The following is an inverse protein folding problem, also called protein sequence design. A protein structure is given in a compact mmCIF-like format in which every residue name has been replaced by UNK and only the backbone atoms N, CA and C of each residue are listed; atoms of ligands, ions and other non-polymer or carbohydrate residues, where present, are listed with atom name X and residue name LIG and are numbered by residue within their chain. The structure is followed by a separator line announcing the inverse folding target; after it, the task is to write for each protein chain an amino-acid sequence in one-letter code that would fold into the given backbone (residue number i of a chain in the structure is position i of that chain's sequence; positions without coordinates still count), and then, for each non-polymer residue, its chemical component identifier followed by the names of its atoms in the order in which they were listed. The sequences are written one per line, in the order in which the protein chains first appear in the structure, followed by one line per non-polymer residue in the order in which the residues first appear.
data_IF_206281075915
#
_entry.id   IF_206281075915
#
_cell.length_a   1.000
_cell.length_b   1.000
_cell.length_c   1.000
_cell.angle_alpha   90.00
_cell.angle_beta   90.00
_cell.angle_gamma   90.00
#
_symmetry.space_group_name_H-M   'P 1'
#
loop_
_entity.id
_entity.type
_entity.pdbx_description
1 polymer ?
#
# COMPACT_ATOMS: atom_id res chain seq x y z
N UNK A 1 3.98 -22.64 -6.45
CA UNK A 1 2.35 -22.14 -6.98
C UNK A 1 1.32 -21.71 -6.29
N UNK A 2 1.41 -20.41 -6.15
CA UNK A 2 0.54 -19.61 -5.00
C UNK A 2 -0.64 -19.79 -6.31
N UNK A 3 -1.68 -20.72 -5.11
CA UNK A 3 -3.15 -20.60 -6.12
C UNK A 3 -3.86 -19.53 -5.25
N UNK A 4 -4.28 -18.91 -5.81
CA UNK A 4 -5.30 -17.80 -5.16
C UNK A 4 -6.74 -18.35 -5.29
N UNK A 5 -7.01 -18.76 -3.51
CA UNK A 5 -8.40 -19.35 -3.57
C UNK A 5 -8.95 -17.95 -3.92
N UNK A 6 -10.36 -18.30 -4.91
CA UNK A 6 -11.46 -17.35 -4.87
C UNK A 6 -11.87 -16.94 -3.31
N UNK A 7 -11.62 -15.72 -3.51
CA UNK A 7 -12.42 -14.88 -2.44
C UNK A 7 -13.95 -15.22 -2.66
N UNK A 8 -14.58 -16.33 -1.81
CA UNK A 8 -15.96 -15.76 -1.44
C UNK A 8 -16.44 -14.49 -0.98
N UNK A 9 -17.65 -14.36 -1.63
CA UNK A 9 -18.71 -13.12 -1.30
C UNK A 9 -18.49 -12.78 0.42
N UNK A 10 -19.05 -13.65 1.42
CA UNK A 10 -18.72 -13.48 2.64
C UNK A 10 -17.55 -13.50 3.26
N UNK A 11 -15.82 -14.03 1.84
CA UNK A 11 -15.04 -13.72 2.53
C UNK A 11 -14.38 -12.53 2.31
N UNK A 12 -14.56 -11.63 1.22
CA UNK A 12 -14.74 -10.47 0.80
C UNK A 12 -15.25 -9.60 1.68
N UNK A 13 -16.44 -9.46 2.32
CA UNK A 13 -17.33 -8.60 3.15
C UNK A 13 -16.68 -8.64 4.33
N UNK A 14 -15.97 -9.78 4.92
CA UNK A 14 -15.12 -9.81 6.08
C UNK A 14 -13.54 -9.21 6.25
N UNK A 15 -13.59 -8.56 5.14
CA UNK A 15 -12.45 -7.47 4.80
C UNK A 15 -12.97 -6.04 4.96
N UNK A 16 -14.26 -5.69 5.23
CA UNK A 16 -15.36 -4.53 5.00
C UNK A 16 -14.63 -3.89 6.33
N UNK A 17 -14.67 -2.68 6.09
CA UNK A 17 -13.73 -1.60 7.02
C UNK A 17 -12.30 -2.06 8.00
N UNK A 18 -11.43 -2.48 7.45
CA UNK A 18 -10.43 -3.46 8.14
C UNK A 18 -8.94 -2.29 8.27
N UNK A 19 -8.52 -2.36 9.51
CA UNK A 19 -7.19 -1.10 9.62
C UNK A 19 -6.20 -2.66 9.68
N UNK A 20 -5.00 -2.20 8.83
CA UNK A 20 -3.82 -2.88 8.96
C UNK A 20 -2.55 -2.09 9.49
N UNK A 21 -1.60 -2.75 9.98
CA UNK A 21 -0.40 -2.12 10.72
C UNK A 21 0.61 -2.77 9.49
N UNK A 22 1.33 -1.93 8.53
CA UNK A 22 1.80 -2.50 7.62
C UNK A 22 3.24 -2.16 7.55
N UNK A 23 4.61 -2.43 7.51
CA UNK A 23 5.72 -2.35 7.09
C UNK A 23 5.72 -2.37 6.01
N UNK A 24 6.71 -0.93 5.50
CA UNK A 24 6.97 -0.71 4.43
C UNK A 24 8.55 -0.87 4.43
N UNK A 25 8.77 -1.88 2.87
CA UNK A 25 10.56 -1.91 2.80
C UNK A 25 10.34 -1.30 1.09
N UNK A 26 11.43 -0.65 0.90
CA UNK A 26 12.15 -0.14 -0.41
C UNK A 26 13.69 -0.54 -0.30
N UNK A 27 13.79 -1.44 -1.25
CA UNK A 27 15.39 -1.24 -1.93
C UNK A 27 15.54 -1.05 -3.39
N UNK A 28 16.34 -0.28 -3.12
CA UNK A 28 16.33 1.26 -4.22
C UNK A 28 18.00 0.97 -4.88
N UNK A 29 18.30 -0.32 -4.43
CA UNK A 29 19.69 -1.24 -5.66
C UNK A 29 19.57 -1.39 -6.93
N UNK A 30 18.51 -0.97 -8.12
CA UNK A 30 18.78 -0.54 -8.90
C UNK A 30 19.57 0.65 -9.46
N UNK A 31 20.01 0.57 -11.01
CA UNK A 31 20.62 1.67 -11.75
C UNK A 31 19.31 2.53 -12.07
N UNK A 32 19.87 3.56 -12.03
CA UNK A 32 19.09 4.72 -12.20
C UNK A 32 19.08 4.80 -13.56
N UNK A 33 18.09 4.45 -14.80
CA UNK A 33 18.18 4.66 -15.82
C UNK A 33 18.84 5.83 -16.59
N UNK A 34 18.24 7.01 -16.08
CA UNK A 34 18.82 8.38 -16.23
C UNK A 34 20.41 8.87 -16.17
N UNK A 35 20.50 8.42 -14.80
CA UNK A 35 21.79 9.35 -14.77
C UNK A 35 23.06 7.78 -14.28
N UNK A 36 22.71 6.43 -14.97
CA UNK A 36 23.64 5.34 -14.50
C UNK A 36 24.15 4.97 -13.70
N UNK A 37 23.97 5.98 -12.20
CA UNK A 37 24.05 5.16 -10.65
C UNK A 37 23.17 4.55 -10.01
N UNK A 38 24.33 3.45 -9.47
CA UNK A 38 23.28 3.17 -8.55
C UNK A 38 22.40 3.61 -7.19
N UNK A 39 21.54 3.94 -6.91
CA UNK A 39 21.20 4.59 -5.93
C UNK A 39 21.41 3.43 -4.59
N UNK A 40 21.60 3.22 -3.24
CA UNK A 40 22.07 2.19 -2.62
C UNK A 40 21.40 2.29 -1.25
N UNK A 41 20.01 3.48 -1.31
CA UNK A 41 19.55 3.60 -0.59
C UNK A 41 18.38 2.39 0.41
N UNK A 42 18.16 2.02 1.07
CA UNK A 42 17.56 0.86 1.74
C UNK A 42 16.03 1.91 2.88
N UNK A 43 15.01 1.93 3.07
CA UNK A 43 14.77 2.21 3.93
C UNK A 43 13.20 1.69 4.67
N UNK A 44 12.68 1.93 5.49
CA UNK A 44 11.85 0.86 5.90
C UNK A 44 11.21 1.86 6.44
N UNK A 45 9.63 1.86 7.08
CA UNK A 45 8.84 2.71 7.65
C UNK A 45 7.61 2.02 7.97
N UNK A 46 6.84 2.47 9.20
CA UNK A 46 5.32 1.83 9.29
C UNK A 46 4.19 2.38 8.74
N UNK A 47 3.11 2.07 7.92
CA UNK A 47 2.01 2.52 7.58
C UNK A 47 0.79 2.05 7.88
N UNK A 48 -0.08 2.87 8.12
CA UNK A 48 -1.46 1.97 8.18
C UNK A 48 -1.79 2.14 6.70
N UNK A 49 -2.78 1.16 6.51
CA UNK A 49 -3.73 0.76 5.54
C UNK A 49 -5.11 0.84 6.08
N UNK A 50 -6.28 1.76 5.66
CA UNK A 50 -7.28 1.32 5.81
C UNK A 50 -8.30 0.70 4.59
N UNK A 51 -8.59 -0.69 4.37
CA UNK A 51 -9.33 -0.97 3.38
C UNK A 51 -10.69 -1.60 3.42
N UNK A 52 -11.95 -0.39 2.71
CA UNK A 52 -13.34 -0.52 2.63
C UNK A 52 -13.75 -1.18 1.83
N UNK A 53 -15.15 -1.87 1.65
CA UNK A 53 -15.85 -2.38 0.52
C UNK A 53 -16.84 -1.40 0.34
N UNK A 54 -16.96 -0.22 -0.36
CA UNK A 54 -17.75 0.68 -0.28
C UNK A 54 -19.29 0.12 -0.78
N UNK A 55 -18.97 -0.70 -2.08
CA UNK A 55 -20.46 -1.17 -2.43
C UNK A 55 -20.49 -2.63 -2.53
N UNK A 56 -21.27 -3.22 -0.94
CA UNK A 56 -21.00 -4.93 -0.69
C UNK A 56 -22.81 -5.36 -1.23
N UNK A 57 -22.04 -5.47 -3.12
CA UNK A 57 -22.72 -6.30 -3.69
C UNK A 57 -22.25 -7.57 -3.49
N UNK A 58 -22.95 -8.70 -4.26
CA UNK A 58 -22.92 -9.97 -3.58
C UNK A 58 -22.01 -10.44 -4.18
N UNK A 59 -20.74 -9.71 -5.06
CA UNK A 59 -19.11 -10.52 -5.24
C UNK A 59 -18.14 -9.24 -5.09
N UNK A 60 -17.09 -10.00 -4.52
CA UNK A 60 -16.09 -9.02 -4.75
C UNK A 60 -15.11 -8.22 -5.95
N UNK A 61 -15.42 -9.62 -6.67
CA UNK A 61 -14.94 -8.85 -8.15
C UNK A 61 -15.97 -7.76 -8.84
N UNK A 62 -15.10 -6.41 -9.48
CA UNK A 62 -16.85 -5.28 -10.02
C UNK A 62 -16.96 -4.36 -8.76
N UNK A 63 -16.97 -5.03 -7.56
CA UNK A 63 -16.99 -4.50 -6.34
C UNK A 63 -16.12 -2.80 -6.03
N UNK A 64 -16.82 -1.65 -5.74
CA UNK A 64 -16.27 -0.65 -5.05
C UNK A 64 -15.20 -0.78 -4.10
N UNK A 65 -14.04 0.21 -3.78
CA UNK A 65 -13.61 0.06 -2.88
C UNK A 65 -12.84 1.45 -2.34
N UNK A 66 -12.73 1.75 -1.37
CA UNK A 66 -11.71 3.04 -0.54
C UNK A 66 -10.86 1.96 -0.41
N UNK A 67 -9.35 2.77 -0.65
CA UNK A 67 -8.31 2.11 0.01
C UNK A 67 -7.47 3.54 0.68
N UNK A 68 -7.09 3.61 1.97
CA UNK A 68 -6.35 4.80 2.39
C UNK A 68 -4.96 4.14 3.31
N UNK A 69 -4.26 5.14 2.95
CA UNK A 69 -2.82 4.77 3.25
C UNK A 69 -2.61 6.05 4.61
N UNK A 70 -2.14 6.01 5.77
CA UNK A 70 -1.65 6.92 6.75
C UNK A 70 -0.41 6.21 7.03
N UNK A 71 0.10 7.81 6.98
CA UNK A 71 1.33 7.75 7.41
C UNK A 71 1.86 8.76 8.23
N UNK A 72 2.94 8.70 9.23
CA UNK A 72 3.56 10.14 10.14
C UNK A 72 4.07 10.92 9.22
N UNK A 73 3.08 11.98 9.62
CA UNK A 73 4.05 13.68 8.93
C UNK A 73 5.49 13.68 9.98
N UNK A 74 5.61 14.84 9.41
CA UNK A 74 7.32 15.47 9.80
C UNK A 74 7.33 15.62 11.44
N UNK A 75 5.77 16.47 12.01
CA UNK A 75 6.01 16.95 13.47
C UNK A 75 5.15 15.39 14.18
N UNK A 76 5.41 14.62 13.42
CA UNK A 76 5.27 13.19 14.23
C UNK A 76 3.61 12.58 14.39
N UNK A 77 2.45 13.46 13.91
CA UNK A 77 1.08 13.00 13.74
C UNK A 77 0.78 12.23 12.56
N UNK A 78 -0.24 11.33 12.67
CA UNK A 78 -0.62 9.81 11.75
C UNK A 78 -1.74 11.15 10.45
N UNK A 79 -1.47 11.39 9.54
CA UNK A 79 -2.18 11.91 8.51
C UNK A 79 -2.72 11.15 7.34
N UNK A 80 -3.18 11.02 6.42
CA UNK A 80 -3.74 10.05 5.06
C UNK A 80 -2.59 10.89 3.33
N UNK A 81 -1.78 9.54 3.67
CA UNK A 81 -1.21 10.02 2.26
C UNK A 81 -1.59 10.05 1.47
N UNK A 82 -2.64 8.63 1.29
CA UNK A 82 -3.01 8.76 -0.21
C UNK A 82 -4.68 8.07 0.03
N UNK A 83 -5.53 8.41 -0.30
CA UNK A 83 -6.47 7.73 -0.48
C UNK A 83 -7.04 7.58 -2.36
N UNK A 84 -7.83 6.35 -2.12
CA UNK A 84 -8.16 5.85 -3.66
C UNK A 84 -9.46 5.22 -3.49
N UNK A 85 -10.41 6.02 -4.25
CA UNK A 85 -11.59 5.18 -4.44
C UNK A 85 -11.99 4.12 -5.85
N UNK A 86 -12.18 3.22 -6.34
CA UNK A 86 -12.62 2.67 -8.03
C UNK A 86 -12.60 1.14 -7.52
N UNK A 87 -13.24 0.51 -8.86
CA UNK A 87 -13.78 -0.45 -9.03
C UNK A 87 -12.76 -1.58 -9.11
N UNK A 88 -12.86 -2.39 -8.55
CA UNK A 88 -11.62 -3.82 -9.00
C UNK A 88 -12.43 -4.46 -10.31
N UNK A 89 -11.68 -4.93 -10.76
CA UNK A 89 -11.79 -5.72 -11.95
C UNK A 89 -12.50 -6.63 -11.85
N UNK A 90 -13.23 -7.02 -13.22
CA UNK A 90 -14.79 -8.42 -12.74
C UNK A 90 -13.51 -9.55 -12.81
N UNK A 91 -12.38 -10.08 -13.40
CA UNK A 91 -11.72 -10.74 -13.42
C UNK A 91 -10.82 -10.71 -12.82
N UNK A 92 -11.06 -9.87 -11.62
CA UNK A 92 -9.66 -10.20 -10.69
C UNK A 92 -10.23 -10.00 -9.35
N UNK A 93 -9.58 -10.81 -8.20
CA UNK A 93 -9.97 -10.37 -7.19
C UNK A 93 -9.02 -9.07 -5.93
N UNK A 94 -7.93 -9.32 -6.82
CA UNK A 94 -6.77 -8.29 -6.32
C UNK A 94 -6.75 -7.22 -7.00
N UNK A 95 -7.16 -5.63 -5.99
CA UNK A 95 -7.29 -4.10 -6.58
C UNK A 95 -5.59 -3.79 -7.00
N UNK A 96 -5.43 -3.00 -7.91
CA UNK A 96 -3.93 -2.61 -8.17
C UNK A 96 -4.27 -1.03 -9.00
N UNK A 97 -4.41 -0.74 -7.70
CA UNK A 97 -4.23 1.37 -7.62
C UNK A 97 -2.83 1.45 -8.73
N UNK A 98 -2.87 2.59 -9.08
CA UNK A 98 -1.23 2.98 -9.27
C UNK A 98 -1.79 4.24 -8.56
N UNK A 99 -0.39 4.45 -7.36
CA UNK A 99 -0.50 5.02 -6.47
C UNK A 99 1.06 5.68 -6.18
N UNK A 100 0.81 7.46 -6.35
CA UNK A 100 2.21 8.10 -5.45
C UNK A 100 1.75 8.14 -4.33
N UNK A 101 2.60 7.30 -3.39
CA UNK A 101 2.84 7.64 -1.95
C UNK A 101 4.08 8.59 -1.90
N UNK A 102 3.29 9.52 -0.99
CA UNK A 102 4.68 10.45 -0.34
C UNK A 102 4.65 9.90 1.18
N UNK A 103 5.73 9.82 1.18
CA UNK A 103 6.28 8.64 2.56
C UNK A 103 7.71 9.54 3.66
N UNK A 104 7.01 10.18 4.56
CA UNK A 104 7.72 10.40 5.26
C UNK A 104 8.74 9.33 6.20
N UNK A 105 9.53 9.19 6.13
CA UNK A 105 10.43 8.30 7.00
C UNK A 105 11.09 8.85 8.33
N UNK A 106 10.68 8.14 9.12
CA UNK A 106 11.27 8.83 10.97
C UNK A 106 12.74 9.72 10.94
N UNK A 107 13.04 9.63 9.39
CA UNK A 107 14.49 10.87 9.21
C UNK A 107 14.00 11.76 8.56
N UNK A 108 12.95 12.40 7.77
CA UNK A 108 12.79 13.40 7.26
C UNK A 108 12.85 13.09 6.06
N UNK A 109 13.12 12.38 5.56
CA UNK A 109 13.04 11.69 3.93
C UNK A 109 11.51 11.98 3.30
N UNK A 110 11.91 12.97 2.51
CA UNK A 110 10.48 13.03 1.39
C UNK A 110 10.65 12.07 0.74
N UNK A 111 10.10 10.97 0.56
CA UNK A 111 9.73 10.33 -0.73
C UNK A 111 8.70 10.31 -1.46
N UNK A 112 8.48 10.69 -2.71
CA UNK A 112 7.52 10.88 -3.73
C UNK A 112 7.33 10.14 -4.60
N UNK A 113 6.70 8.49 -4.69
CA UNK A 113 7.01 7.25 -5.20
C UNK A 113 5.83 6.96 -6.11
N UNK A 114 5.95 6.77 -7.20
CA UNK A 114 5.02 5.24 -7.67
C UNK A 114 4.82 4.28 -7.45
N UNK A 115 3.73 3.53 -7.29
CA UNK A 115 3.95 1.94 -6.95
C UNK A 115 2.05 1.28 -7.59
N UNK A 116 2.38 0.07 -8.08
CA UNK A 116 1.32 -0.01 -8.08
C UNK A 116 1.42 -1.92 -7.21
N UNK A 117 0.45 -1.40 -5.88
CA UNK A 117 0.40 -2.76 -4.88
C UNK A 117 -0.23 -3.90 -5.39
N UNK A 118 -0.11 -4.73 -5.41
CA UNK A 118 -1.15 -5.89 -5.70
C UNK A 118 -1.80 -6.10 -4.03
N UNK A 119 -3.16 -5.82 -3.99
CA UNK A 119 -3.36 -6.60 -2.50
C UNK A 119 -3.60 -8.07 -2.32
N UNK A 120 -3.24 -8.67 -1.96
CA UNK A 120 -3.56 -9.57 -1.60
C UNK A 120 -4.01 -10.36 -0.22
N UNK A 121 -5.22 -10.33 -0.10
CA UNK A 121 -6.11 -10.14 0.97
C UNK A 121 -6.88 -12.06 1.08
N UNK A 122 -6.09 -12.96 1.81
CA UNK A 122 -7.19 -14.32 1.56
C UNK A 122 -8.00 -14.16 2.21
N UNK A 123 -8.61 -15.48 2.03
CA UNK A 123 -10.34 -15.53 2.72
C UNK A 123 -10.35 -15.62 4.11
N UNK A 124 -9.24 -15.66 4.47
CA UNK A 124 -9.26 -16.13 6.14
C UNK A 124 -8.24 -15.37 7.07
N UNK A 125 -7.16 -14.53 6.26
CA UNK A 125 -6.27 -14.10 7.09
C UNK A 125 -6.08 -12.43 7.41
N UNK A 126 -5.50 -12.35 8.75
CA UNK A 126 -5.36 -11.11 8.98
C UNK A 126 -4.09 -10.75 8.92
N UNK A 127 -3.54 -10.67 7.74
CA UNK A 127 -2.65 -10.35 7.21
C UNK A 127 -2.69 -9.18 5.30
N UNK A 128 -1.81 -8.53 5.79
CA UNK A 128 -1.53 -7.51 4.16
C UNK A 128 -0.33 -7.90 3.50
N UNK A 129 -0.49 -8.36 2.47
CA UNK A 129 1.05 -8.27 1.72
C UNK A 129 0.95 -7.51 0.28
N UNK A 130 1.58 -6.83 -0.20
CA UNK A 130 1.50 -5.86 -1.14
C UNK A 130 2.81 -5.40 -1.69
N UNK A 131 3.43 -5.36 -2.70
CA UNK A 131 4.59 -4.63 -3.47
C UNK A 131 4.47 -4.44 -4.71
N UNK A 132 5.46 -3.41 -5.21
CA UNK A 132 5.52 -2.99 -6.77
C UNK A 132 6.73 -2.39 -7.00
N UNK A 133 7.37 -1.75 -8.16
CA UNK A 133 7.95 -1.42 -8.49
C UNK A 133 8.50 -0.12 -8.41
N UNK A 134 9.27 1.04 -8.12
CA UNK A 134 9.64 2.18 -8.14
C UNK A 134 10.28 2.66 -9.37
N UNK A 135 8.71 3.28 -9.73
CA UNK A 135 8.99 3.83 -11.32
C UNK A 135 9.71 4.95 -11.45
N UNK A 136 9.36 6.17 -9.98
CA UNK A 136 9.86 7.76 -9.96
C UNK A 136 9.72 7.58 -8.57
N UNK A 137 10.73 8.57 -8.20
CA UNK A 137 10.43 9.51 -7.15
C UNK A 137 12.15 9.56 -6.06
N UNK A 138 11.97 10.33 -5.48
CA UNK A 138 12.79 11.28 -5.50
C UNK A 138 13.51 11.38 -3.49
N UNK A 139 14.78 11.10 -3.34
CA UNK A 139 15.17 11.68 -2.00
C UNK A 139 15.01 13.01 -1.53
N UNK A 140 15.22 13.23 -0.10
CA UNK A 140 16.02 14.43 0.70
C UNK A 140 16.42 15.65 -0.20
N UNK A 141 17.25 15.01 -0.89
CA UNK A 141 18.54 15.71 -2.23
C UNK A 141 18.00 15.54 -3.42
N UNK A 142 16.79 14.88 -3.90
CA UNK A 142 16.13 14.84 -5.11
C UNK A 142 17.11 14.02 -5.77
N UNK A 143 17.60 12.75 -5.46
CA UNK A 143 18.08 11.86 -6.24
C UNK A 143 17.08 11.19 -6.58
N UNK A 144 16.82 10.82 -7.72
CA UNK A 144 15.93 10.11 -8.26
C UNK A 144 15.79 9.25 -7.88
N UNK A 145 15.23 7.81 -7.55
CA UNK A 145 15.23 6.35 -7.01
C UNK A 145 14.53 5.63 -7.66
N UNK A 146 15.63 4.17 -8.26
CA UNK A 146 14.36 3.31 -8.60
C UNK A 146 15.13 2.10 -8.00
N UNK A 147 13.81 0.78 -8.24
CA UNK A 147 13.80 -0.15 -7.15
C UNK A 147 12.83 -0.91 -7.29
N UNK A 148 12.05 -1.35 -6.05
CA UNK A 148 11.34 -2.51 -5.36
C UNK A 148 10.54 -2.31 -4.40
N UNK A 149 9.21 -1.88 -3.63
CA UNK A 149 9.26 -1.49 -2.71
C UNK A 149 8.05 -3.28 -2.32
N UNK A 150 8.46 -3.68 -1.28
CA UNK A 150 6.99 -4.79 0.06
C UNK A 150 6.48 -4.25 0.91
N UNK A 151 5.27 -4.24 0.95
CA UNK A 151 4.49 -3.90 2.16
C UNK A 151 3.95 -5.20 2.92
N UNK A 152 4.21 -5.50 4.24
CA UNK A 152 3.49 -6.90 4.82
C UNK A 152 3.41 -6.46 6.35
N UNK A 153 2.22 -6.77 6.13
CA UNK A 153 1.54 -5.78 7.59
C UNK A 153 0.15 -7.10 8.40
N UNK A 154 -0.17 -6.79 9.53
CA UNK A 154 -1.13 -7.60 10.16
C UNK A 154 -2.69 -6.60 10.21
N UNK A 155 -3.78 -7.08 10.31
CA UNK A 155 -5.03 -6.11 10.75
C UNK A 155 -4.43 -6.14 12.30
N UNK A 156 -5.14 -4.80 12.70
CA UNK A 156 -5.13 -4.26 13.85
C UNK A 156 -6.77 -3.28 14.39
N UNK A 157 -7.06 -3.62 15.40
CA UNK A 157 -7.93 -2.51 15.42
C UNK A 157 -7.77 -0.91 15.11
N UNK A 158 -9.55 -0.27 14.63
CA UNK A 158 -8.88 1.07 13.92
C UNK A 158 -8.15 1.60 15.01
N UNK A 159 -7.20 2.44 14.77
CA UNK A 159 -6.78 3.31 15.35
C UNK A 159 -7.06 4.39 15.97
N UNK A 160 -7.01 4.72 17.55
CA UNK A 160 -7.60 5.42 18.08
C UNK A 160 -7.70 7.45 17.37
N UNK A 161 -6.58 7.23 16.93
CA UNK A 161 -6.67 8.75 16.37
C UNK A 161 -7.04 9.11 15.30
N UNK A 162 -7.36 7.64 14.56
CA UNK A 162 -8.70 7.47 13.13
C UNK A 162 -9.69 7.74 13.32
N UNK A 163 -10.10 7.38 15.00
CA UNK A 163 -11.54 7.54 15.45
C UNK A 163 -11.66 8.88 15.47
N UNK A 164 -12.61 9.84 14.20
CA UNK A 164 -13.10 11.16 14.38
C UNK A 164 -14.37 10.68 14.83
#
# INVERSE_FOLDING_TARGET
MFVLAALSTASAQSLHDKWFKVLVKADTCRVNPVTGKFSLNKFQFYVYVHLEYVAPDDAPRGALYSFEVWSKTPDGRWGRAHLFRGTSSLYSENFFPDMNLRLATEKGDTLRTYVTPRIVASPLSNSFTAGGEIYFGNDINGQHLYGWLTMTGQMVPRPKWAAG
#
